data_IF_000822385752
#
_entry.id   IF_000822385752
#
_cell.length_a   1.000
_cell.length_b   1.000
_cell.length_c   1.000
_cell.angle_alpha   90.00
_cell.angle_beta   90.00
_cell.angle_gamma   90.00
#
_symmetry.space_group_name_H-M   'P 1'
#
loop_
_entity.id
_entity.type
_entity.pdbx_description
1 polymer ?
#
# COMPACT_ATOMS: atom_id res chain seq x y z
N UNK A 1 -20.04 -42.37 30.05
CA UNK A 1 -19.50 -42.49 28.92
C UNK A 1 -20.46 -43.26 28.22
N UNK A 2 -21.02 -42.29 27.25
CA UNK A 2 -22.43 -42.61 26.33
C UNK A 2 -21.86 -43.28 24.88
N UNK A 3 -23.16 -44.30 25.05
CA UNK A 3 -22.89 -45.83 23.94
C UNK A 3 -22.28 -45.61 22.62
N UNK A 4 -22.81 -44.40 22.51
CA UNK A 4 -22.50 -43.40 20.82
C UNK A 4 -20.75 -43.06 20.83
N UNK A 5 -19.98 -43.47 22.05
CA UNK A 5 -18.44 -43.41 21.76
C UNK A 5 -18.13 -44.49 21.50
N UNK A 6 -18.41 -45.64 21.27
CA UNK A 6 -18.00 -46.96 20.86
C UNK A 6 -17.65 -47.19 19.44
N UNK A 7 -18.98 -46.56 18.75
CA UNK A 7 -18.53 -46.97 17.79
C UNK A 7 -17.77 -46.31 16.77
N UNK A 8 -17.30 -45.41 16.73
CA UNK A 8 -16.54 -44.95 15.73
C UNK A 8 -15.10 -45.33 16.25
N UNK A 9 -14.55 -45.75 16.94
CA UNK A 9 -13.11 -45.79 17.43
C UNK A 9 -12.55 -47.62 17.38
N UNK A 10 -13.28 -48.59 17.15
CA UNK A 10 -12.86 -49.88 16.86
C UNK A 10 -11.82 -50.13 15.31
N UNK A 11 -10.57 -49.63 15.57
CA UNK A 11 -9.52 -49.99 14.68
C UNK A 11 -8.70 -49.15 13.29
N UNK A 12 -9.49 -48.03 13.76
CA UNK A 12 -9.45 -46.52 12.89
C UNK A 12 -8.46 -45.62 13.83
N UNK A 13 -7.54 -45.23 13.05
CA UNK A 13 -6.83 -43.81 14.14
C UNK A 13 -7.22 -42.74 14.70
N UNK A 14 -7.66 -42.40 15.99
CA UNK A 14 -8.19 -41.25 16.38
C UNK A 14 -7.37 -40.02 15.73
N UNK A 15 -8.77 -39.00 15.47
CA UNK A 15 -8.57 -37.79 15.05
C UNK A 15 -8.39 -36.51 16.34
N UNK A 16 -7.70 -35.76 16.46
CA UNK A 16 -7.62 -34.69 17.63
C UNK A 16 -7.93 -33.34 16.99
N UNK A 17 -8.38 -32.16 17.58
CA UNK A 17 -8.80 -30.87 17.63
C UNK A 17 -7.77 -30.71 16.91
N UNK A 18 -7.68 -29.69 15.51
CA UNK A 18 -6.44 -29.40 15.43
C UNK A 18 -5.46 -30.18 14.45
N UNK A 19 -5.96 -31.54 13.86
CA UNK A 19 -5.66 -32.42 13.47
C UNK A 19 -6.26 -31.72 11.55
N UNK A 20 -5.30 -32.28 10.54
CA UNK A 20 -5.78 -31.81 9.19
C UNK A 20 -5.91 -33.44 8.72
N UNK A 21 -6.78 -33.71 7.98
CA UNK A 21 -7.46 -34.75 7.03
C UNK A 21 -7.10 -34.60 5.58
N UNK A 22 -6.83 -34.80 4.92
CA UNK A 22 -5.99 -34.94 3.51
C UNK A 22 -7.01 -36.53 2.77
N UNK A 23 -7.79 -35.92 2.21
CA UNK A 23 -8.35 -37.06 0.70
C UNK A 23 -7.25 -37.91 -0.18
N UNK A 24 -6.71 -39.37 0.66
CA UNK A 24 -6.10 -39.87 -0.22
C UNK A 24 -6.40 -40.16 -1.40
N UNK A 25 -7.58 -40.45 -2.09
CA UNK A 25 -7.66 -40.53 -3.64
C UNK A 25 -8.11 -39.49 -4.42
N UNK A 26 -7.23 -38.97 -5.42
CA UNK A 26 -7.38 -38.13 -6.29
C UNK A 26 -8.30 -38.72 -7.64
N UNK A 27 -9.18 -37.73 -7.95
CA UNK A 27 -9.88 -37.78 -8.78
C UNK A 27 -9.45 -37.17 -10.10
N UNK A 28 -9.37 -37.32 -10.86
CA UNK A 28 -8.68 -36.33 -12.00
C UNK A 28 -9.45 -35.97 -12.91
N UNK A 29 -10.92 -35.37 -12.21
CA UNK A 29 -12.03 -34.65 -12.44
C UNK A 29 -12.71 -34.12 -11.84
N UNK A 30 -11.70 -33.60 -10.47
CA UNK A 30 -12.50 -32.73 -9.49
C UNK A 30 -12.46 -31.38 -9.96
N UNK A 31 -13.53 -30.86 -9.20
CA UNK A 31 -13.99 -29.19 -9.57
C UNK A 31 -13.10 -28.57 -9.08
N UNK A 32 -12.05 -28.88 -7.75
CA UNK A 32 -11.14 -28.14 -7.06
C UNK A 32 -9.97 -28.68 -7.61
N UNK A 33 -9.58 -27.42 -7.44
CA UNK A 33 -7.72 -27.98 -7.88
C UNK A 33 -6.66 -28.55 -6.49
N UNK A 34 -6.17 -29.56 -6.97
CA UNK A 34 -4.97 -29.38 -6.00
C UNK A 34 -5.42 -30.56 -5.05
N UNK A 35 -4.87 -30.85 -3.71
CA UNK A 35 -5.34 -31.55 -2.95
C UNK A 35 -6.43 -31.05 -1.76
N UNK A 36 -7.22 -31.79 -1.77
CA UNK A 36 -8.56 -31.88 -0.47
C UNK A 36 -7.86 -32.01 0.69
N UNK A 37 -8.56 -31.06 1.63
CA UNK A 37 -8.09 -31.28 3.21
C UNK A 37 -9.25 -30.51 3.55
N UNK A 38 -9.13 -31.03 5.22
CA UNK A 38 -10.52 -30.12 6.28
C UNK A 38 -9.57 -30.55 7.42
N UNK A 39 -10.00 -29.15 8.55
CA UNK A 39 -9.67 -29.25 9.80
C UNK A 39 -10.69 -29.85 10.78
N UNK A 40 -9.86 -31.03 11.60
CA UNK A 40 -11.08 -31.25 12.46
C UNK A 40 -10.69 -30.26 13.45
N UNK A 41 -11.93 -30.03 13.87
CA UNK A 41 -12.35 -29.20 15.28
C UNK A 41 -12.74 -29.78 16.03
N UNK A 42 -13.15 -28.98 17.62
CA UNK A 42 -13.84 -29.71 18.78
C UNK A 42 -15.27 -30.03 18.55
N UNK A 43 -15.60 -29.48 17.02
CA UNK A 43 -17.38 -29.60 17.09
C UNK A 43 -17.03 -30.96 15.90
N UNK A 44 -16.56 -31.45 15.74
CA UNK A 44 -16.20 -32.88 14.75
C UNK A 44 -15.88 -34.31 15.36
N UNK A 45 -15.87 -34.22 17.25
CA UNK A 45 -15.29 -34.78 18.02
C UNK A 45 -16.83 -35.53 18.57
N UNK A 46 -16.49 -36.87 18.61
CA UNK A 46 -15.40 -37.56 18.59
C UNK A 46 -15.03 -38.19 17.08
N UNK A 47 -14.25 -38.25 16.71
CA UNK A 47 -13.93 -38.66 14.90
C UNK A 47 -13.05 -39.49 14.94
N UNK A 48 -12.56 -40.27 13.93
CA UNK A 48 -11.67 -40.96 13.05
C UNK A 48 -11.35 -41.15 12.02
N UNK A 49 -10.50 -41.57 11.93
CA UNK A 49 -9.77 -41.39 10.26
C UNK A 49 -9.90 -42.90 9.66
N UNK A 50 -11.20 -43.10 8.74
CA UNK A 50 -10.67 -44.20 7.57
C UNK A 50 -9.53 -44.30 6.89
N UNK A 51 -9.59 -45.71 6.13
CA UNK A 51 -8.38 -45.94 5.31
C UNK A 51 -8.32 -45.60 4.08
N UNK A 52 -8.81 -44.54 3.72
CA UNK A 52 -8.51 -43.36 2.49
C UNK A 52 -8.45 -42.03 3.18
N UNK A 53 -7.82 -41.85 4.20
CA UNK A 53 -7.80 -40.35 4.77
C UNK A 53 -6.24 -40.26 5.49
N UNK A 54 -5.56 -39.24 4.89
CA UNK A 54 -4.06 -38.99 5.54
C UNK A 54 -4.21 -38.49 6.38
N UNK A 55 -3.57 -38.33 7.53
CA UNK A 55 -3.43 -37.58 8.64
C UNK A 55 -2.06 -36.66 8.54
N UNK A 56 -2.29 -35.10 8.84
CA UNK A 56 -1.48 -34.25 8.75
C UNK A 56 -1.37 -33.68 10.67
N UNK A 57 -0.59 -34.22 11.56
CA UNK A 57 -0.43 -33.26 13.03
C UNK A 57 0.68 -32.17 12.58
N UNK A 58 0.12 -30.97 12.40
CA UNK A 58 0.80 -29.57 12.85
C UNK A 58 1.92 -30.04 13.75
N UNK A 59 3.53 -29.60 13.90
CA UNK A 59 4.23 -29.20 14.63
C UNK A 59 3.39 -28.45 15.69
N UNK A 60 3.58 -28.43 16.95
CA UNK A 60 2.91 -27.61 18.26
C UNK A 60 3.98 -26.31 17.89
N UNK A 61 5.38 -26.10 17.36
CA UNK A 61 5.74 -24.88 17.13
C UNK A 61 5.88 -24.27 16.11
N UNK A 62 4.80 -25.02 14.78
CA UNK A 62 4.50 -24.22 13.62
C UNK A 62 3.60 -23.16 14.11
N UNK A 63 4.13 -21.78 13.87
CA UNK A 63 3.55 -20.76 13.23
C UNK A 63 2.13 -20.98 12.61
N UNK A 64 1.24 -20.33 12.61
CA UNK A 64 -0.05 -20.38 11.95
C UNK A 64 -0.30 -19.73 10.27
N UNK A 65 0.36 -19.20 10.66
CA UNK A 65 0.51 -18.76 9.04
C UNK A 65 1.49 -19.57 8.53
N UNK A 66 2.70 -20.40 8.74
CA UNK A 66 3.60 -20.87 7.96
C UNK A 66 2.88 -22.78 7.37
N UNK A 67 1.60 -22.61 8.38
CA UNK A 67 0.51 -23.94 8.14
C UNK A 67 -0.30 -23.93 7.16
N UNK A 68 -1.28 -22.21 7.71
CA UNK A 68 -1.88 -21.68 6.47
C UNK A 68 -1.91 -21.49 4.38
N UNK A 69 -0.06 -21.27 4.76
CA UNK A 69 0.37 -21.03 3.80
C UNK A 69 0.56 -22.41 3.01
N UNK A 70 1.25 -23.79 3.66
CA UNK A 70 1.55 -24.79 3.02
C UNK A 70 -0.10 -25.70 3.00
N UNK A 71 -0.99 -25.38 3.74
CA UNK A 71 -2.30 -25.45 2.74
C UNK A 71 -2.94 -25.13 1.67
N UNK A 72 -2.70 -23.62 1.81
CA UNK A 72 -3.10 -23.28 0.60
C UNK A 72 -2.44 -23.64 -0.61
N UNK A 73 -0.64 -23.82 -0.55
CA UNK A 73 -0.28 -24.50 -1.71
C UNK A 73 -0.33 -26.14 -1.98
N UNK A 74 -0.26 -26.69 -0.80
CA UNK A 74 -1.17 -28.32 -1.16
C UNK A 74 -2.65 -28.28 -1.92
N UNK A 75 -3.37 -27.36 -1.75
CA UNK A 75 -4.64 -27.30 -2.41
C UNK A 75 -4.49 -26.22 -3.99
N UNK A 76 -2.83 -26.17 -4.20
CA UNK A 76 -3.31 -25.16 -5.60
C UNK A 76 -2.85 -26.30 -6.98
N UNK A 77 -3.26 -25.72 -8.15
CA UNK A 77 -2.72 -26.83 -9.19
C UNK A 77 -0.99 -26.72 -8.83
N UNK A 78 0.17 -25.75 -8.70
CA UNK A 78 1.24 -26.06 -8.71
C UNK A 78 1.59 -26.87 -8.03
N UNK A 79 0.82 -27.25 -6.60
CA UNK A 79 1.31 -28.50 -5.78
C UNK A 79 1.41 -29.53 -6.47
N UNK A 80 0.44 -29.86 -7.63
CA UNK A 80 0.52 -31.16 -8.55
C UNK A 80 1.24 -31.31 -9.57
N UNK A 81 1.47 -30.08 -9.74
CA UNK A 81 2.68 -29.57 -10.90
C UNK A 81 4.17 -29.78 -10.27
N UNK A 82 4.58 -29.60 -9.37
CA UNK A 82 5.89 -29.71 -8.94
C UNK A 82 5.90 -30.99 -8.28
N UNK A 83 5.44 -31.71 -8.40
CA UNK A 83 5.30 -33.54 -8.00
C UNK A 83 5.70 -33.97 -9.18
N UNK A 84 6.95 -34.46 -9.99
CA UNK A 84 7.44 -34.48 -10.80
C UNK A 84 7.62 -36.16 -10.68
N UNK A 85 7.76 -36.34 -9.18
CA UNK A 85 7.79 -37.74 -8.29
C UNK A 85 6.25 -38.24 -8.33
N UNK A 86 5.15 -37.82 -7.97
CA UNK A 86 3.90 -37.83 -7.91
C UNK A 86 3.58 -38.02 -9.55
N UNK A 87 4.16 -38.99 -10.26
CA UNK A 87 2.83 -39.52 -11.87
C UNK A 87 2.19 -40.43 -11.11
N UNK A 88 0.79 -38.91 -10.96
CA UNK A 88 -0.78 -39.88 -10.95
C UNK A 88 -0.86 -40.26 -12.54
N UNK A 89 -0.84 -42.25 -12.50
CA UNK A 89 -1.62 -42.71 -13.30
C UNK A 89 -3.22 -42.33 -14.05
N UNK A 90 -3.19 -42.33 -14.72
CA UNK A 90 -4.95 -41.33 -15.52
C UNK A 90 -5.93 -42.61 -15.27
N UNK A 91 -6.43 -42.23 -14.01
CA UNK A 91 -7.83 -42.61 -14.04
C UNK A 91 -8.42 -42.55 -12.36
N UNK A 92 -7.54 -43.11 -11.47
CA UNK A 92 -7.41 -42.85 -9.95
C UNK A 92 -6.46 -42.76 -9.46
N UNK A 93 -5.72 -41.93 -8.91
CA UNK A 93 -4.42 -41.97 -8.06
C UNK A 93 -4.54 -41.62 -6.86
N UNK A 94 -3.82 -42.87 -5.74
CA UNK A 94 -3.93 -42.80 -4.66
C UNK A 94 -2.52 -42.27 -3.72
N UNK A 95 -2.57 -40.95 -3.35
CA UNK A 95 -1.49 -39.84 -2.81
C UNK A 95 -0.85 -41.21 -1.40
N UNK A 96 0.18 -41.13 -0.88
CA UNK A 96 0.39 -42.24 0.26
C UNK A 96 1.24 -41.00 1.31
N UNK A 97 1.28 -41.44 2.02
CA UNK A 97 1.97 -40.65 3.38
C UNK A 97 3.65 -40.52 2.55
N UNK A 98 4.03 -41.40 2.39
CA UNK A 98 5.78 -41.36 1.79
C UNK A 98 5.92 -40.26 0.38
N UNK A 99 4.90 -40.39 -0.26
CA UNK A 99 4.74 -39.33 -1.41
C UNK A 99 4.49 -38.15 -0.81
N UNK A 100 3.70 -37.42 0.21
CA UNK A 100 3.37 -36.64 0.95
C UNK A 100 4.21 -35.88 1.40
N UNK A 101 5.46 -36.83 2.44
CA UNK A 101 6.44 -36.37 3.09
C UNK A 101 7.76 -35.71 2.35
N UNK A 102 7.64 -36.07 0.77
CA UNK A 102 8.83 -35.72 -0.27
C UNK A 102 8.23 -34.04 -0.81
N UNK A 103 7.31 -34.16 -0.73
CA UNK A 103 6.35 -33.03 -1.33
C UNK A 103 7.18 -31.30 -1.04
N UNK A 104 7.90 -30.98 -1.47
CA UNK A 104 8.79 -29.46 -1.20
C UNK A 104 7.39 -27.84 -1.00
N UNK A 105 7.34 -27.82 -0.12
CA UNK A 105 6.67 -26.25 -0.07
C UNK A 105 7.13 -25.40 0.05
N UNK A 106 7.16 -24.46 -0.87
CA UNK A 106 7.81 -23.27 -0.46
C UNK A 106 7.88 -22.54 1.08
N UNK A 107 8.91 -21.89 1.20
CA UNK A 107 8.99 -21.02 2.39
C UNK A 107 8.31 -19.41 2.13
N UNK A 108 7.17 -19.27 2.72
CA UNK A 108 6.87 -17.71 2.89
C UNK A 108 7.69 -16.89 3.28
N UNK A 109 8.26 -15.67 2.70
CA UNK A 109 8.82 -14.73 3.23
C UNK A 109 7.71 -13.89 4.38
N UNK A 110 8.70 -13.00 5.09
CA UNK A 110 7.42 -12.38 6.54
C UNK A 110 6.93 -11.70 5.49
N UNK A 111 7.01 -10.40 4.06
CA UNK A 111 6.17 -10.00 3.23
C UNK A 111 4.99 -10.61 3.28
N UNK A 112 4.86 -12.05 2.50
CA UNK A 112 4.16 -13.05 2.05
C UNK A 112 3.26 -13.75 3.12
N UNK A 113 3.94 -13.44 4.37
CA UNK A 113 3.06 -13.88 5.84
C UNK A 113 1.99 -13.11 6.32
N UNK A 114 2.29 -11.48 6.19
CA UNK A 114 1.57 -10.34 6.80
C UNK A 114 0.08 -10.21 5.35
N UNK A 115 1.02 -10.36 4.30
CA UNK A 115 -0.19 -10.33 3.13
C UNK A 115 -1.40 -11.33 3.28
N UNK A 116 -0.52 -12.50 3.78
CA UNK A 116 -1.97 -13.52 3.62
C UNK A 116 -2.76 -13.33 5.01
N UNK A 117 -2.43 -12.86 6.03
CA UNK A 117 -2.78 -12.99 7.00
C UNK A 117 -4.12 -11.80 7.16
N UNK A 118 -3.38 -10.63 6.55
CA UNK A 118 -4.53 -9.60 5.94
C UNK A 118 -5.75 -9.97 4.98
N UNK A 119 -5.21 -10.98 4.05
CA UNK A 119 -6.17 -11.74 3.02
C UNK A 119 -7.28 -12.08 4.11
N UNK A 120 -6.80 -13.32 5.10
CA UNK A 120 -7.81 -14.12 5.67
C UNK A 120 -8.54 -13.30 6.25
N UNK A 121 -7.72 -12.26 7.25
CA UNK A 121 -8.45 -11.17 8.15
C UNK A 121 -9.74 -10.10 7.18
N UNK A 122 -9.42 -9.91 5.98
CA UNK A 122 -10.39 -9.38 5.39
C UNK A 122 -11.49 -10.15 4.94
N UNK A 123 -11.24 -11.06 4.36
CA UNK A 123 -11.95 -12.64 4.43
C UNK A 123 -13.04 -12.90 5.49
N UNK A 124 -12.73 -12.58 6.59
CA UNK A 124 -13.31 -13.09 8.05
C UNK A 124 -14.28 -11.71 8.04
N UNK A 125 -13.77 -10.69 8.04
CA UNK A 125 -14.58 -9.31 8.21
C UNK A 125 -15.72 -9.51 6.66
N UNK A 126 -15.45 -9.24 5.85
CA UNK A 126 -16.32 -9.86 4.63
C UNK A 126 -17.49 -10.17 5.22
N UNK A 127 -17.42 -11.84 5.11
CA UNK A 127 -18.27 -13.07 5.91
C UNK A 127 -18.75 -12.27 7.04
N UNK A 128 -18.61 -11.69 8.35
CA UNK A 128 -19.35 -11.13 9.29
C UNK A 128 -19.79 -9.91 8.85
N UNK A 129 -19.80 -9.42 7.68
CA UNK A 129 -20.52 -8.35 7.32
C UNK A 129 -21.85 -9.14 6.30
N UNK A 130 -21.43 -9.79 5.30
CA UNK A 130 -22.28 -10.56 4.86
C UNK A 130 -23.53 -11.28 5.70
N UNK A 131 -22.82 -11.86 7.03
CA UNK A 131 -23.65 -13.16 7.93
C UNK A 131 -24.67 -11.69 8.84
N UNK A 132 -24.19 -10.31 8.83
CA UNK A 132 -25.49 -9.43 9.70
C UNK A 132 -25.90 -8.70 8.62
N UNK A 133 -25.96 -8.71 7.24
CA UNK A 133 -26.81 -8.52 6.26
C UNK A 133 -28.10 -9.59 6.16
N UNK A 134 -27.42 -10.90 5.93
CA UNK A 134 -28.46 -11.67 5.97
C UNK A 134 -29.26 -12.02 7.32
N UNK A 135 -28.84 -11.68 8.41
CA UNK A 135 -29.62 -11.54 9.89
C UNK A 135 -30.73 -10.89 9.57
N UNK A 136 -30.48 -9.25 9.02
CA UNK A 136 -31.21 -7.82 8.91
C UNK A 136 -32.16 -8.21 7.64
N UNK A 137 -31.87 -9.55 6.89
CA UNK A 137 -33.45 -9.57 5.70
C UNK A 137 -34.47 -10.73 6.67
N UNK A 138 -33.40 -12.00 7.61
CA UNK A 138 -34.36 -13.13 8.14
C UNK A 138 -35.11 -12.17 9.37
N UNK A 139 -35.05 -11.19 9.91
CA UNK A 139 -35.71 -11.15 10.62
C UNK A 139 -37.15 -9.49 10.09
N UNK A 140 -36.86 -9.43 9.35
CA UNK A 140 -37.59 -8.92 8.22
C UNK A 140 -39.05 -9.15 8.59
N UNK A 141 -39.54 -9.62 8.78
CA UNK A 141 -40.75 -10.30 8.91
C UNK A 141 -41.29 -10.59 10.67
N UNK A 142 -40.25 -10.67 11.52
CA UNK A 142 -40.49 -10.78 12.71
C UNK A 142 -41.18 -9.86 13.59
N UNK A 143 -41.38 -8.84 13.22
CA UNK A 143 -41.70 -7.42 14.20
C UNK A 143 -43.54 -7.41 14.50
N UNK A 144 -43.62 -6.86 14.72
CA UNK A 144 -45.20 -6.34 15.41
C UNK A 144 -46.01 -5.92 14.74
N UNK A 145 -45.37 -5.00 14.03
CA UNK A 145 -45.83 -4.23 12.52
C UNK A 145 -44.94 -3.40 11.80
N UNK A 146 -45.32 -3.69 10.10
CA UNK A 146 -44.45 -2.88 9.28
C UNK A 146 -44.14 -1.42 9.72
N UNK A 147 -44.22 -0.75 10.44
CA UNK A 147 -43.90 0.64 10.80
C UNK A 147 -42.83 0.22 11.60
N UNK A 148 -42.65 -0.78 12.72
CA UNK A 148 -41.44 -1.22 13.30
C UNK A 148 -40.45 -1.43 12.59
N UNK A 149 -40.45 -2.56 11.76
CA UNK A 149 -40.19 -3.27 10.83
C UNK A 149 -39.10 -2.33 9.79
N UNK A 150 -39.81 -1.46 9.73
CA UNK A 150 -39.38 -0.53 8.62
C UNK A 150 -38.03 0.49 9.42
N UNK A 151 -38.08 0.37 10.67
CA UNK A 151 -37.36 1.49 11.36
C UNK A 151 -36.79 0.92 11.86
N UNK A 152 -36.21 -0.83 11.98
CA UNK A 152 -35.18 -1.78 12.52
C UNK A 152 -34.25 -1.65 11.68
N UNK A 153 -35.39 -1.75 10.46
CA UNK A 153 -34.21 -2.58 9.60
C UNK A 153 -33.70 -1.44 8.53
N UNK A 154 -33.72 0.00 8.78
CA UNK A 154 -33.14 1.05 8.37
C UNK A 154 -32.24 1.47 9.38
N UNK A 155 -32.17 1.28 10.37
CA UNK A 155 -31.13 1.72 11.41
C UNK A 155 -29.93 0.35 11.29
N UNK A 156 -30.62 -0.65 11.55
CA UNK A 156 -29.48 -1.55 11.35
C UNK A 156 -28.90 -1.69 10.24
N UNK A 157 -29.33 -1.73 9.04
CA UNK A 157 -28.90 -1.96 7.54
C UNK A 157 -27.72 -0.57 7.35
N UNK A 158 -27.90 0.71 8.37
CA UNK A 158 -27.41 2.04 7.73
C UNK A 158 -25.70 1.35 8.19
N UNK A 159 -25.28 0.94 9.41
CA UNK A 159 -23.81 0.27 8.70
C UNK A 159 -23.26 -0.04 8.06
N UNK A 160 -24.32 -1.40 7.21
CA UNK A 160 -23.74 -2.22 6.38
C UNK A 160 -23.49 -1.15 4.62
N UNK A 161 -24.80 -0.35 4.60
CA UNK A 161 -24.26 0.31 3.96
C UNK A 161 -23.13 1.37 3.52
N UNK A 162 -23.66 1.97 4.76
CA UNK A 162 -22.18 2.56 4.83
C UNK A 162 -20.49 2.34 4.62
N UNK A 163 -20.43 0.96 4.87
CA UNK A 163 -19.44 -0.01 4.56
C UNK A 163 -19.00 -0.08 3.48
N UNK A 164 -20.13 0.02 2.53
CA UNK A 164 -20.04 -0.41 1.20
C UNK A 164 -19.97 0.39 0.52
N UNK A 165 -20.58 1.54 0.80
CA UNK A 165 -19.94 2.98 0.33
C UNK A 165 -19.16 3.32 0.44
N UNK A 166 -18.25 3.27 1.73
CA UNK A 166 -16.60 3.18 1.39
C UNK A 166 -15.92 2.50 0.89
N UNK A 167 -16.47 0.96 0.09
CA UNK A 167 -15.91 -0.15 -0.34
C UNK A 167 -15.95 0.37 -2.00
N UNK A 168 -17.08 0.94 -2.34
CA UNK A 168 -17.28 1.73 -3.62
C UNK A 168 -16.57 2.58 -3.91
N UNK A 169 -16.07 3.54 -3.04
CA UNK A 169 -15.45 4.69 -2.52
C UNK A 169 -13.95 4.63 -2.54
N UNK A 170 -13.31 3.15 -2.95
CA UNK A 170 -12.18 2.91 -2.90
C UNK A 170 -11.96 1.87 -4.08
N UNK A 171 -12.94 1.39 -5.11
CA UNK A 171 -12.81 0.88 -6.09
C UNK A 171 -12.21 1.54 -6.90
N UNK A 172 -12.38 2.52 -7.33
CA UNK A 172 -11.82 3.79 -8.03
C UNK A 172 -10.50 4.47 -7.51
N UNK A 173 -9.71 4.21 -8.74
CA UNK A 173 -8.32 4.98 -8.74
C UNK A 173 -8.66 6.53 -7.79
N UNK A 174 -9.49 7.15 -8.26
CA UNK A 174 -9.67 8.51 -7.48
C UNK A 174 -10.17 8.55 -6.26
N UNK A 175 -10.73 7.63 -5.99
CA UNK A 175 -11.47 7.06 -4.78
C UNK A 175 -9.81 6.89 -3.69
N UNK A 176 -9.12 5.89 -4.58
CA UNK A 176 -8.24 5.46 -3.70
C UNK A 176 -7.11 6.20 -3.16
N UNK A 177 -6.54 7.21 -4.48
CA UNK A 177 -6.03 8.48 -4.58
C UNK A 177 -6.33 9.42 -3.68
N UNK A 178 -7.69 9.59 -3.58
CA UNK A 178 -8.62 10.83 -2.45
C UNK A 178 -7.74 10.17 -0.68
N UNK A 179 -8.60 9.20 -0.72
CA UNK A 179 -8.59 8.61 0.81
C UNK A 179 -6.93 7.77 0.98
N UNK A 180 -6.41 6.88 0.26
CA UNK A 180 -5.18 6.18 0.58
C UNK A 180 -3.61 6.56 0.28
N UNK A 181 -3.67 7.42 -0.82
CA UNK A 181 -2.35 8.05 -1.36
C UNK A 181 -2.04 9.53 -0.18
N UNK A 182 -0.14 9.54 -0.53
CA UNK A 182 -0.35 10.46 0.74
C UNK A 182 -0.42 11.47 0.58
N UNK A 183 -0.96 12.45 1.72
CA UNK A 183 -1.48 13.76 1.81
C UNK A 183 -0.89 14.76 0.54
N UNK A 184 0.08 15.11 -0.24
CA UNK A 184 0.11 15.81 -0.93
C UNK A 184 -0.42 14.93 -2.41
N UNK A 185 -0.76 14.32 -2.78
CA UNK A 185 -1.42 13.60 -3.91
C UNK A 185 -2.59 13.64 -3.60
N UNK A 186 -2.94 13.33 -2.96
CA UNK A 186 -4.71 13.44 -1.95
C UNK A 186 -5.46 14.41 -1.80
N UNK A 187 -4.47 15.23 -1.66
CA UNK A 187 -4.95 16.84 -0.99
C UNK A 187 -5.12 17.50 -2.56
N UNK A 188 -4.06 17.34 -3.65
CA UNK A 188 -4.51 17.96 -4.94
C UNK A 188 -5.26 17.50 -6.05
N UNK A 189 -5.30 16.27 -5.57
CA UNK A 189 -6.67 15.33 -6.16
C UNK A 189 -8.16 16.04 -6.00
N UNK A 190 -8.32 16.30 -5.16
CA UNK A 190 -9.20 16.72 -4.11
C UNK A 190 -10.03 18.08 -4.46
N UNK A 191 -8.39 18.72 -4.63
CA UNK A 191 -8.47 20.11 -5.16
C UNK A 191 -9.31 19.95 -7.06
N UNK A 192 -8.45 19.01 -7.73
CA UNK A 192 -8.97 19.02 -8.92
C UNK A 192 -10.19 18.48 -9.19
N UNK A 193 -10.62 17.50 -8.18
CA UNK A 193 -12.39 17.01 -8.38
C UNK A 193 -13.31 18.04 -8.00
N UNK A 194 -12.79 18.98 -7.03
CA UNK A 194 -13.91 20.43 -6.66
C UNK A 194 -13.51 21.23 -7.87
N UNK A 195 -12.34 21.69 -8.30
CA UNK A 195 -12.42 22.11 -9.65
C UNK A 195 -13.46 21.38 -10.86
N UNK A 196 -12.93 20.49 -11.20
CA UNK A 196 -13.82 19.52 -12.18
C UNK A 196 -15.60 19.75 -11.98
N UNK A 197 -16.28 20.08 -10.41
CA UNK A 197 -17.12 19.01 -10.08
C UNK A 197 -18.19 20.93 -11.06
N UNK A 198 -17.04 21.93 -11.69
CA UNK A 198 -18.04 23.32 -12.67
C UNK A 198 -17.89 22.57 -14.03
N UNK A 199 -17.19 21.53 -14.22
CA UNK A 199 -17.09 21.04 -15.60
C UNK A 199 -15.70 20.89 -15.75
N UNK A 200 -15.65 20.74 -16.81
CA UNK A 200 -14.33 21.00 -18.11
C UNK A 200 -13.54 22.27 -18.30
N UNK A 201 -13.42 23.31 -17.04
CA UNK A 201 -12.96 24.52 -17.28
C UNK A 201 -11.09 24.61 -17.07
N UNK A 202 -10.91 25.89 -17.54
CA UNK A 202 -9.37 26.31 -17.14
C UNK A 202 -9.30 26.11 -16.10
N UNK A 203 -9.90 26.04 -14.81
CA UNK A 203 -9.60 25.98 -13.65
C UNK A 203 -9.49 24.68 -13.51
N UNK A 204 -10.01 23.47 -13.77
CA UNK A 204 -10.00 21.62 -13.74
C UNK A 204 -9.00 21.50 -14.61
N UNK A 205 -8.60 22.31 -15.64
CA UNK A 205 -7.45 22.52 -16.58
C UNK A 205 -5.82 22.40 -15.72
N UNK A 206 -5.66 23.34 -14.94
CA UNK A 206 -4.49 23.94 -14.26
C UNK A 206 -4.67 23.03 -12.83
N UNK A 207 -5.48 22.66 -12.08
CA UNK A 207 -6.02 22.06 -11.60
C UNK A 207 -5.09 20.33 -11.41
N UNK A 208 -5.25 19.88 -12.72
CA UNK A 208 -4.87 18.47 -13.42
C UNK A 208 -3.36 18.54 -13.20
N UNK A 209 -2.90 19.68 -14.09
CA UNK A 209 -1.52 20.00 -14.20
C UNK A 209 -0.84 20.21 -12.72
N UNK A 210 -1.54 21.10 -11.82
CA UNK A 210 -0.88 21.38 -10.21
C UNK A 210 -1.14 19.73 -9.89
N UNK A 211 -1.87 19.38 -9.61
CA UNK A 211 -1.74 17.98 -9.25
C UNK A 211 -0.68 17.09 -9.91
N UNK A 212 -0.30 17.33 -11.16
CA UNK A 212 1.15 16.42 -11.67
C UNK A 212 2.15 17.19 -11.38
N UNK A 213 2.34 18.52 -11.29
CA UNK A 213 3.44 18.85 -11.44
C UNK A 213 3.83 18.63 -9.02
N UNK A 214 2.43 18.53 -8.87
CA UNK A 214 3.18 18.21 -6.92
C UNK A 214 3.31 17.00 -6.86
N UNK A 215 2.69 15.63 -7.74
CA UNK A 215 2.94 14.23 -7.61
C UNK A 215 4.40 13.73 -8.23
N UNK A 216 4.65 14.54 -8.83
CA UNK A 216 6.03 14.93 -9.49
C UNK A 216 7.10 15.09 -8.84
N UNK A 217 6.61 16.18 -8.16
CA UNK A 217 7.72 16.95 -6.90
C UNK A 217 7.87 15.80 -5.79
N UNK A 218 7.03 15.58 -5.30
CA UNK A 218 6.81 15.00 -4.32
C UNK A 218 7.65 13.38 -4.42
N UNK A 219 7.32 12.34 -5.73
CA UNK A 219 7.91 10.99 -5.89
C UNK A 219 9.89 11.68 -6.29
N UNK A 220 10.09 12.74 -6.62
CA UNK A 220 11.24 13.33 -6.96
C UNK A 220 11.87 13.53 -5.44
N UNK A 221 11.25 14.04 -4.89
CA UNK A 221 11.70 14.08 -3.67
C UNK A 221 11.98 12.60 -3.13
N UNK A 222 11.38 11.63 -2.90
CA UNK A 222 11.59 10.58 -2.22
C UNK A 222 12.47 9.94 -2.54
N UNK A 223 12.35 9.98 -4.49
CA UNK A 223 13.55 9.25 -5.29
C UNK A 223 15.05 9.69 -4.49
N UNK A 224 15.27 11.15 -4.76
CA UNK A 224 16.85 11.68 -3.64
C UNK A 224 16.73 11.07 -2.52
N UNK A 225 15.95 11.75 -1.86
CA UNK A 225 16.53 10.51 -0.44
C UNK A 225 16.97 9.40 -0.30
N UNK A 226 15.93 8.30 -1.12
CA UNK A 226 16.57 7.14 -1.26
C UNK A 226 17.37 6.81 -1.91
N UNK A 227 17.96 7.36 -2.75
CA UNK A 227 19.23 7.35 -3.65
C UNK A 227 20.59 7.86 -2.72
N UNK A 228 20.03 9.23 -2.12
CA UNK A 228 21.06 9.74 -0.80
C UNK A 228 21.38 8.28 0.33
N UNK A 229 20.42 7.49 0.85
CA UNK A 229 20.38 6.00 1.48
C UNK A 229 21.47 5.39 0.96
N UNK A 230 21.44 4.82 -0.76
CA UNK A 230 22.37 4.27 -1.03
C UNK A 230 23.53 4.99 -1.08
N UNK A 231 23.66 6.02 -0.55
CA UNK A 231 24.87 6.78 -1.23
C UNK A 231 25.46 6.68 -2.13
N UNK A 232 24.31 7.28 -3.02
CA UNK A 232 24.63 7.64 -4.55
C UNK A 232 24.07 9.20 -4.71
N UNK A 233 24.94 9.77 -5.81
CA UNK A 233 24.71 11.28 -6.02
C UNK A 233 24.03 10.93 -7.22
N UNK A 234 23.07 12.05 -7.99
CA UNK A 234 22.25 12.66 -8.79
C UNK A 234 23.13 14.39 -9.36
N UNK A 235 23.09 14.14 -10.76
CA UNK A 235 23.26 15.52 -11.33
C UNK A 235 22.27 15.73 -11.07
N UNK A 236 21.01 15.96 -11.70
CA UNK A 236 19.78 16.37 -10.63
C UNK A 236 19.82 17.59 -9.24
N UNK A 237 20.52 16.65 -8.53
CA UNK A 237 21.05 17.44 -7.45
C UNK A 237 22.05 19.06 -7.20
N UNK A 238 22.92 18.36 -8.44
CA UNK A 238 23.93 19.98 -8.89
C UNK A 238 23.17 20.66 -9.73
N UNK A 239 22.13 20.57 -10.55
CA UNK A 239 21.59 20.97 -11.05
C UNK A 239 20.51 21.66 -10.87
N UNK A 240 19.60 21.70 -9.36
CA UNK A 240 18.52 21.88 -8.42
C UNK A 240 19.36 23.27 -7.70
N UNK A 241 20.81 22.90 -7.29
CA UNK A 241 21.71 23.79 -6.54
C UNK A 241 22.33 24.79 -7.13
N UNK A 242 22.67 24.64 -8.42
CA UNK A 242 22.65 25.73 -9.18
C UNK A 242 21.64 26.71 -9.60
N UNK A 243 20.09 26.44 -9.56
CA UNK A 243 19.28 26.77 -9.81
C UNK A 243 19.01 27.72 -8.55
N UNK A 244 19.01 27.43 -8.06
CA UNK A 244 18.94 27.84 -6.22
C UNK A 244 19.77 28.77 -6.60
N UNK A 245 21.30 29.06 -6.92
CA UNK A 245 21.92 29.99 -6.16
C UNK A 245 21.89 30.94 -7.61
N UNK A 246 21.19 30.81 -8.39
CA UNK A 246 20.60 31.98 -9.80
C UNK A 246 19.15 32.49 -8.58
N UNK A 247 18.97 31.96 -7.84
CA UNK A 247 17.80 32.64 -7.12
C UNK A 247 16.52 32.31 -7.69
N UNK A 248 16.75 30.95 -8.46
CA UNK A 248 15.40 30.46 -9.67
C UNK A 248 14.86 29.30 -8.65
N UNK A 249 13.53 29.31 -9.14
CA UNK A 249 12.79 28.61 -7.83
C UNK A 249 12.86 27.01 -8.54
N UNK A 250 12.78 25.91 -7.70
CA UNK A 250 12.48 25.10 -8.52
C UNK A 250 11.55 24.32 -9.52
N UNK A 251 10.81 23.72 -10.43
CA UNK A 251 9.92 23.58 -11.46
C UNK A 251 10.19 21.93 -11.79
N UNK A 252 8.67 22.27 -12.61
CA UNK A 252 8.22 20.80 -12.93
C UNK A 252 9.35 19.71 -13.94
N UNK A 253 10.12 20.76 -14.49
CA UNK A 253 11.46 20.13 -15.43
C UNK A 253 12.50 19.43 -14.44
N UNK A 254 12.80 20.27 -13.50
CA UNK A 254 13.55 19.46 -12.36
C UNK A 254 13.48 17.82 -11.08
N UNK A 255 11.84 18.07 -11.01
CA UNK A 255 11.58 16.81 -11.07
C UNK A 255 11.27 15.80 -12.62
N UNK A 256 10.86 16.01 -13.34
CA UNK A 256 11.08 15.34 -14.49
C UNK A 256 12.48 14.72 -14.54
N UNK A 257 13.35 15.48 -14.65
CA UNK A 257 15.19 15.32 -14.44
C UNK A 257 15.50 14.45 -13.34
N UNK A 258 14.93 14.67 -12.18
CA UNK A 258 15.84 13.53 -11.14
C UNK A 258 14.68 12.38 -11.28
N UNK A 259 13.28 12.04 -11.91
CA UNK A 259 13.20 10.54 -11.87
C UNK A 259 13.55 10.22 -13.05
N UNK A 260 13.80 10.82 -14.46
CA UNK A 260 14.62 10.07 -15.53
C UNK A 260 15.67 9.49 -15.21
N UNK A 261 16.53 10.49 -14.48
CA UNK A 261 18.14 9.84 -14.00
C UNK A 261 17.57 8.76 -12.86
N UNK A 262 17.04 8.44 -12.23
CA UNK A 262 16.55 7.65 -11.45
C UNK A 262 16.30 6.80 -12.02
N UNK A 263 15.69 6.31 -13.48
CA UNK A 263 15.97 5.54 -14.21
C UNK A 263 16.51 4.59 -14.61
N UNK A 264 18.06 5.52 -14.34
CA UNK A 264 19.69 4.71 -14.71
C UNK A 264 19.89 3.41 -14.19
N UNK A 265 20.29 2.42 -14.34
CA UNK A 265 21.03 1.26 -14.00
C UNK A 265 21.58 1.36 -12.35
N UNK A 266 22.50 2.27 -12.26
CA UNK A 266 23.09 2.41 -11.20
C UNK A 266 21.99 3.04 -9.64
N UNK A 267 20.86 2.56 -10.00
CA UNK A 267 19.60 2.79 -9.10
C UNK A 267 19.00 1.35 -8.46
N UNK A 268 19.15 0.89 -9.42
CA UNK A 268 18.54 -0.97 -8.93
C UNK A 268 18.46 -1.74 -7.68
N UNK A 269 19.30 -1.33 -7.17
CA UNK A 269 19.03 -0.96 -5.63
C UNK A 269 18.64 -0.75 -4.80
N UNK A 270 17.50 0.22 -5.28
CA UNK A 270 16.08 0.78 -5.07
C UNK A 270 15.16 -0.31 -4.44
N UNK A 271 15.14 -1.39 -5.47
CA UNK A 271 14.29 -2.13 -5.16
C UNK A 271 14.38 -2.92 -4.34
N UNK A 272 15.61 -3.42 -4.05
CA UNK A 272 15.80 -4.10 -2.46
C UNK A 272 15.77 -3.23 -1.46
N UNK A 273 15.75 -1.95 -1.83
CA UNK A 273 16.03 -1.08 -0.33
C UNK A 273 14.35 -0.89 -0.07
N UNK A 274 13.57 -0.64 -0.39
CA UNK A 274 12.47 -0.15 -0.24
C UNK A 274 11.16 -1.35 -0.50
N UNK A 275 11.73 -3.05 -0.94
CA UNK A 275 11.05 -4.15 -1.08
C UNK A 275 10.27 -4.34 -1.91
N UNK A 276 10.19 -3.43 -3.00
CA UNK A 276 9.69 -2.98 -4.12
C UNK A 276 9.95 -2.72 -5.24
N UNK A 277 9.90 -3.66 -6.68
CA UNK A 277 10.20 -2.92 -7.71
C UNK A 277 9.60 -1.66 -8.14
N UNK A 278 8.27 -1.67 -8.13
CA UNK A 278 7.19 -0.47 -8.43
C UNK A 278 7.32 0.93 -8.37
N UNK A 279 8.17 1.61 -7.50
CA UNK A 279 8.95 3.05 -7.56
C UNK A 279 10.03 3.23 -8.73
N UNK A 280 10.63 2.26 -9.08
CA UNK A 280 11.53 1.67 -10.52
C UNK A 280 11.04 1.60 -11.66
N UNK A 281 10.25 0.65 -11.68
CA UNK A 281 8.87 0.61 -12.83
C UNK A 281 8.47 2.09 -13.13
N UNK A 282 7.64 2.99 -12.45
CA UNK A 282 7.33 4.37 -12.46
C UNK A 282 8.45 4.98 -13.39
N UNK A 283 9.75 4.80 -12.75
CA UNK A 283 10.81 5.67 -13.24
C UNK A 283 11.12 5.41 -15.08
N UNK A 284 11.23 3.56 -15.24
CA UNK A 284 11.65 3.40 -16.35
C UNK A 284 10.49 3.20 -17.44
N UNK A 285 9.05 2.92 -16.77
CA UNK A 285 8.13 2.72 -17.64
C UNK A 285 7.95 3.44 -18.78
N UNK A 286 7.84 3.31 -20.09
CA UNK A 286 8.19 4.10 -20.89
C UNK A 286 6.34 5.16 -21.43
N UNK A 287 5.28 4.60 -21.14
CA UNK A 287 3.90 4.93 -20.94
C UNK A 287 3.78 5.64 -19.75
N UNK A 288 4.44 5.83 -18.82
CA UNK A 288 4.33 6.76 -17.68
C UNK A 288 5.27 7.84 -18.03
N UNK A 289 6.45 7.36 -18.57
CA UNK A 289 7.23 8.80 -18.88
C UNK A 289 6.56 9.34 -20.37
N UNK A 290 6.04 8.41 -21.16
CA UNK A 290 5.16 9.73 -21.86
C UNK A 290 4.59 10.47 -21.58
N UNK A 291 3.64 10.00 -20.46
CA UNK A 291 2.53 11.24 -19.84
C UNK A 291 3.09 12.13 -18.59
N UNK A 292 3.92 11.94 -18.12
CA UNK A 292 5.12 12.59 -17.81
C UNK A 292 5.34 13.55 -18.54
N UNK A 293 5.90 13.72 -19.75
CA UNK A 293 6.32 14.47 -20.92
C UNK A 293 5.07 14.95 -20.97
N UNK A 294 4.19 14.53 -21.85
CA UNK A 294 2.97 15.57 -21.65
C UNK A 294 2.32 16.43 -21.12
N UNK A 295 2.57 15.99 -20.07
CA UNK A 295 1.87 17.05 -18.28
C UNK A 295 3.07 17.65 -18.45
N UNK A 296 3.91 17.50 -18.49
CA UNK A 296 5.11 18.60 -18.88
C UNK A 296 5.04 19.77 -19.72
N UNK A 297 4.89 19.26 -20.77
CA UNK A 297 4.66 20.33 -21.87
C UNK A 297 3.27 20.98 -22.09
N UNK A 298 2.42 20.47 -21.72
CA UNK A 298 1.28 21.26 -21.06
C UNK A 298 1.42 22.44 -19.90
N UNK A 299 1.99 22.21 -18.90
CA UNK A 299 2.45 22.99 -17.98
C UNK A 299 3.42 24.17 -18.36
N UNK A 300 4.54 23.80 -19.31
CA UNK A 300 5.02 24.30 -20.01
C UNK A 300 4.54 25.98 -20.84
N UNK A 301 3.99 24.87 -21.69
CA UNK A 301 2.63 25.95 -22.96
C UNK A 301 2.05 27.21 -21.76
N UNK A 302 0.96 26.19 -20.88
CA UNK A 302 -0.02 27.48 -19.91
C UNK A 302 1.26 28.36 -19.06
N UNK A 303 2.05 28.16 -18.96
CA UNK A 303 3.46 28.72 -18.32
C UNK A 303 4.09 30.07 -19.12
N UNK A 304 3.80 29.63 -20.58
CA UNK A 304 4.26 30.66 -21.67
C UNK A 304 3.15 31.22 -22.29
N UNK A 305 2.41 31.21 -22.10
CA UNK A 305 1.28 32.10 -22.36
C UNK A 305 0.50 31.46 -23.67
N UNK A 306 0.86 30.54 -23.83
CA UNK A 306 0.61 29.03 -25.46
C UNK A 306 -0.63 28.45 -24.54
N UNK A 307 -1.74 29.25 -24.72
CA UNK A 307 -2.72 28.68 -23.80
C UNK A 307 -3.75 27.75 -24.82
N UNK A 308 -4.04 27.10 -23.86
CA UNK A 308 -5.24 26.28 -24.48
C UNK A 308 -6.34 27.08 -24.88
N UNK A 309 -7.00 27.44 -26.09
CA UNK A 309 -8.36 27.91 -26.44
C UNK A 309 -9.59 27.66 -26.05
N UNK A 310 -10.75 28.34 -25.80
CA UNK A 310 -11.52 27.33 -25.46
C UNK A 310 -12.16 26.30 -25.75
N UNK A 311 -12.32 26.52 -27.11
CA UNK A 311 -13.09 25.82 -27.74
C UNK A 311 -12.29 24.08 -27.31
N UNK A 312 -11.30 23.75 -27.38
CA UNK A 312 -10.11 22.69 -27.11
C UNK A 312 -10.06 22.26 -25.21
N UNK A 313 -10.44 23.23 -24.87
CA UNK A 313 -10.64 22.95 -23.23
C UNK A 313 -11.55 21.70 -23.06
N UNK A 314 -12.20 21.07 -23.49
CA UNK A 314 -12.81 19.75 -23.27
C UNK A 314 -11.98 18.48 -23.41
N UNK A 315 -11.39 18.56 -24.92
CA UNK A 315 -10.46 17.90 -25.40
C UNK A 315 -9.48 17.44 -24.26
N UNK A 316 -8.76 18.83 -24.25
CA UNK A 316 -7.19 19.26 -23.76
C UNK A 316 -7.22 19.02 -21.56
N UNK A 317 -8.24 19.08 -21.27
CA UNK A 317 -8.76 18.13 -19.90
C UNK A 317 -8.73 17.09 -19.54
N UNK A 318 -9.84 16.31 -20.87
CA UNK A 318 -9.39 14.90 -21.48
C UNK A 318 -8.03 14.20 -21.24
N UNK A 319 -7.67 14.81 -21.66
CA UNK A 319 -5.80 14.26 -22.38
C UNK A 319 -5.20 14.83 -21.13
N UNK A 320 -5.69 15.25 -20.33
CA UNK A 320 -4.42 15.92 -19.12
C UNK A 320 -4.92 14.69 -18.10
N UNK A 321 -5.89 14.75 -17.82
CA UNK A 321 -6.54 13.71 -16.96
C UNK A 321 -6.26 12.10 -17.27
N UNK A 322 -6.07 11.32 -18.27
CA UNK A 322 -5.69 10.46 -19.10
C UNK A 322 -4.10 9.88 -18.64
N UNK A 323 -2.94 11.28 -18.62
CA UNK A 323 -1.87 11.68 -18.39
C UNK A 323 -2.06 11.38 -16.89
N UNK A 324 -2.55 12.15 -16.19
CA UNK A 324 -2.52 12.08 -14.58
C UNK A 324 -2.70 10.68 -13.79
N UNK A 325 -3.89 10.17 -13.92
CA UNK A 325 -4.53 8.78 -14.63
C UNK A 325 -3.56 7.67 -14.70
N UNK A 326 -2.61 8.03 -15.93
CA UNK A 326 -1.21 6.73 -15.92
C UNK A 326 -0.52 6.96 -14.59
N UNK A 327 -0.17 8.22 -14.76
CA UNK A 327 0.94 8.87 -13.57
C UNK A 327 0.31 8.32 -12.26
N UNK A 328 -1.24 8.30 -11.42
CA UNK A 328 -1.19 7.60 -10.10
C UNK A 328 -1.48 6.56 -10.35
N UNK A 329 -1.66 5.95 -11.25
CA UNK A 329 -1.97 4.08 -11.26
C UNK A 329 -0.68 3.75 -11.32
N UNK A 330 0.26 4.29 -11.63
CA UNK A 330 1.41 3.92 -11.22
C UNK A 330 2.41 3.85 -9.95
N UNK A 331 1.45 4.60 -9.07
CA UNK A 331 2.24 5.12 -8.02
C UNK A 331 1.18 3.82 -6.74
N UNK A 332 0.66 3.09 -7.34
CA UNK A 332 -0.12 2.54 -6.33
C UNK A 332 0.37 1.79 -5.19
N UNK A 333 1.59 1.50 -5.81
CA UNK A 333 2.92 1.03 -4.44
C UNK A 333 2.56 2.05 -2.89
N UNK A 334 2.77 3.15 -3.38
CA UNK A 334 2.57 3.97 -2.45
C UNK A 334 1.12 3.64 -1.24
N UNK A 335 0.48 3.19 -1.74
CA UNK A 335 -0.45 2.32 -0.64
C UNK A 335 0.17 0.98 0.20
N UNK A 336 1.19 0.54 -0.36
CA UNK A 336 2.04 -0.14 0.68
C UNK A 336 3.06 0.00 1.02
N UNK A 337 3.68 1.47 0.74
CA UNK A 337 4.57 2.58 1.10
C UNK A 337 4.20 3.70 1.53
N UNK A 338 3.51 4.00 2.58
CA UNK A 338 3.03 5.01 3.09
C UNK A 338 4.01 5.79 4.17
N UNK A 339 3.82 7.50 4.01
CA UNK A 339 4.35 8.37 4.04
C UNK A 339 4.08 8.25 5.85
N UNK A 340 4.84 8.29 6.92
CA UNK A 340 4.54 8.62 8.26
C UNK A 340 5.35 9.95 8.81
N UNK A 341 5.21 10.68 9.88
CA UNK A 341 5.60 11.19 10.72
C UNK A 341 6.17 10.51 11.95
N UNK A 342 6.95 10.64 12.31
CA UNK A 342 7.67 10.71 13.58
C UNK A 342 6.96 11.23 14.66
N UNK A 343 6.68 10.91 15.29
CA UNK A 343 5.87 11.36 16.56
C UNK A 343 7.16 11.62 18.25
N UNK A 344 7.07 10.37 18.57
CA UNK A 344 7.98 9.92 19.52
C UNK A 344 8.66 8.56 19.69
N UNK A 345 9.68 8.72 19.87
CA UNK A 345 10.76 7.06 20.28
C UNK A 345 10.82 6.91 21.89
N UNK A 346 10.09 6.02 21.85
CA UNK A 346 10.56 5.58 23.65
C UNK A 346 11.30 4.08 23.42
N UNK A 347 12.58 4.61 23.84
CA UNK A 347 13.65 3.18 23.43
C UNK A 347 14.25 2.84 25.08
N UNK A 348 14.39 1.24 24.96
CA UNK A 348 14.94 0.48 25.95
C UNK A 348 15.96 0.20 25.65
N UNK A 349 17.39 0.80 25.83
CA UNK A 349 18.66 0.46 25.51
C UNK A 349 19.02 -0.51 26.04
N UNK A 350 18.20 -1.29 27.34
CA UNK A 350 18.69 -2.19 27.99
C UNK A 350 18.35 -3.51 26.95
N UNK A 351 16.97 -3.80 26.34
CA UNK A 351 16.38 -4.71 25.51
C UNK A 351 16.80 -4.33 23.95
N UNK A 352 17.24 -3.10 23.45
CA UNK A 352 17.72 -2.67 22.57
C UNK A 352 16.03 -3.19 21.51
N UNK A 353 15.08 -2.56 22.62
CA UNK A 353 14.05 -2.36 21.76
C UNK A 353 13.32 -0.78 22.15
N UNK A 354 12.31 -0.48 20.81
CA UNK A 354 12.24 1.15 20.75
C UNK A 354 10.64 0.59 20.55
N UNK A 355 9.64 1.67 20.89
CA UNK A 355 8.58 1.76 20.37
C UNK A 355 8.09 3.07 19.76
N UNK A 356 7.66 3.20 18.59
CA UNK A 356 7.57 4.13 17.75
C UNK A 356 6.08 5.29 18.07
N UNK A 357 5.62 6.25 18.28
CA UNK A 357 4.53 6.58 18.18
C UNK A 357 4.59 7.63 17.22
N UNK A 358 3.90 7.74 16.00
CA UNK A 358 3.81 7.48 14.60
C UNK A 358 2.51 8.02 14.33
N UNK A 359 2.12 9.10 13.23
CA UNK A 359 0.92 9.42 12.19
C UNK A 359 1.49 9.45 10.72
N UNK A 360 0.33 8.12 10.15
CA UNK A 360 0.40 7.87 8.83
C UNK A 360 -0.22 9.29 8.07
N UNK A 361 0.08 9.77 6.95
CA UNK A 361 -0.14 10.91 6.26
C UNK A 361 -0.57 10.37 4.95
N UNK A 362 -2.00 9.69 5.38
CA UNK A 362 -2.36 8.92 3.59
C UNK A 362 -4.10 10.05 4.06
N UNK A 363 -4.05 9.98 2.82
CA UNK A 363 -5.54 11.18 2.40
C UNK A 363 -5.30 12.19 2.09
N UNK A 364 -6.75 13.00 2.13
CA UNK A 364 -6.45 14.10 2.12
C UNK A 364 -6.74 14.87 3.18
N UNK A 365 -6.38 15.02 4.63
CA UNK A 365 -6.40 15.69 5.82
C UNK A 365 -5.13 15.06 6.51
N UNK A 366 -4.39 15.97 6.98
CA UNK A 366 -3.49 15.76 7.83
C UNK A 366 -3.98 15.60 9.58
N UNK A 367 -5.08 15.40 9.77
CA UNK A 367 -5.73 14.90 11.27
C UNK A 367 -5.94 13.55 10.95
N UNK A 368 -4.74 12.80 11.56
CA UNK A 368 -4.47 11.19 11.37
C UNK A 368 -4.57 10.61 13.04
N UNK A 369 -5.54 9.67 12.98
CA UNK A 369 -4.98 8.84 14.35
C UNK A 369 -3.32 8.54 15.08
N UNK A 370 -2.79 8.73 15.95
CA UNK A 370 -1.48 8.16 16.39
C UNK A 370 -1.07 6.56 16.55
N UNK A 371 -0.80 5.76 16.13
CA UNK A 371 0.15 4.83 16.45
C UNK A 371 0.74 4.13 16.65
N UNK A 372 1.35 2.99 16.84
CA UNK A 372 2.23 2.32 17.25
C UNK A 372 3.09 1.53 16.45
N UNK A 373 4.23 1.27 16.77
CA UNK A 373 5.19 -0.01 16.12
C UNK A 373 6.62 -0.21 16.97
N UNK A 374 6.52 -1.59 17.06
CA UNK A 374 8.05 -1.86 17.21
C UNK A 374 9.02 -1.63 16.74
N UNK A 375 10.27 -0.92 17.45
CA UNK A 375 11.82 -0.41 15.93
C UNK A 375 12.98 -0.71 17.01
N UNK A 376 13.80 -1.40 15.95
CA UNK A 376 15.22 -1.63 16.34
C UNK A 376 15.80 -0.73 16.20
N UNK A 377 15.84 0.36 15.91
CA UNK A 377 16.82 1.58 15.93
C UNK A 377 16.41 2.66 17.00
N UNK A 378 17.52 2.92 17.51
CA UNK A 378 17.54 4.63 18.66
C UNK A 378 17.83 5.58 18.45
N UNK A 379 17.95 5.54 16.52
CA UNK A 379 17.71 7.07 15.81
C UNK A 379 16.90 7.49 14.73
N UNK A 380 15.69 7.33 15.68
CA UNK A 380 15.03 7.85 14.89
C UNK A 380 14.30 9.15 15.08
N UNK A 381 14.39 10.05 14.42
CA UNK A 381 14.24 11.77 14.54
C UNK A 381 12.62 11.96 14.69
N UNK A 382 12.17 12.28 16.01
CA UNK A 382 10.88 12.82 16.33
C UNK A 382 10.98 14.60 15.20
N UNK A 383 9.66 14.00 14.73
CA UNK A 383 9.18 15.70 13.95
C UNK A 383 10.15 15.02 12.85
N UNK A 384 10.36 13.94 12.08
CA UNK A 384 10.91 14.27 11.27
C UNK A 384 10.08 12.87 10.16
N UNK A 385 9.92 13.17 8.51
CA UNK A 385 8.93 12.42 7.71
C UNK A 385 9.95 11.11 7.19
N UNK A 386 9.11 10.23 7.52
CA UNK A 386 9.62 8.88 6.77
C UNK A 386 9.29 8.10 5.64
N UNK A 387 9.43 7.62 5.01
CA UNK A 387 8.63 6.53 3.99
C UNK A 387 8.78 5.09 4.60
N UNK A 388 7.40 4.67 5.03
CA UNK A 388 7.24 3.36 6.00
C UNK A 388 7.63 2.12 4.76
N UNK A 389 8.36 1.57 4.05
CA UNK A 389 8.12 0.27 3.34
C UNK A 389 7.29 -0.72 3.44
N UNK A 390 7.24 -1.84 2.99
CA UNK A 390 6.45 -3.15 3.10
C UNK A 390 6.63 -4.02 3.97
N UNK A 391 7.59 -3.74 4.60
CA UNK A 391 8.88 -4.63 5.69
C UNK A 391 8.95 -4.02 6.70
N UNK A 392 8.10 -2.88 7.12
CA UNK A 392 8.33 -1.89 8.08
C UNK A 392 9.24 -0.87 8.59
N UNK A 393 10.33 -1.04 7.16
CA UNK A 393 11.16 -0.11 7.66
C UNK A 393 11.43 1.26 7.00
N UNK A 394 12.03 2.24 7.94
CA UNK A 394 11.71 3.58 8.12
C UNK A 394 12.71 4.42 7.49
N UNK A 395 12.58 4.90 6.11
CA UNK A 395 13.32 5.30 5.09
C UNK A 395 12.98 6.89 5.48
N UNK A 396 14.06 7.80 6.12
CA UNK A 396 14.33 9.13 6.02
C UNK A 396 14.13 9.75 4.90
N UNK A 397 13.19 10.94 4.81
CA UNK A 397 12.82 11.60 3.67
C UNK A 397 13.31 13.07 3.63
N UNK A 398 14.07 13.69 5.09
CA UNK A 398 14.54 14.85 5.06
C UNK A 398 15.97 14.69 4.63
N UNK A 399 16.54 16.38 4.12
CA UNK A 399 15.72 17.22 3.70
C UNK A 399 14.93 17.18 2.86
N UNK A 400 14.88 16.16 2.12
CA UNK A 400 14.39 16.41 0.24
C UNK A 400 12.68 16.93 0.93
N UNK A 401 12.02 16.17 1.98
CA UNK A 401 10.82 16.70 2.23
C UNK A 401 11.20 17.27 4.01
N UNK A 402 9.98 18.01 4.22
CA UNK A 402 10.06 17.79 5.64
C UNK A 402 8.24 18.74 6.03
N UNK A 403 8.02 18.25 7.12
CA UNK A 403 6.85 18.02 7.69
C UNK A 403 6.46 19.40 8.36
N UNK A 404 6.04 20.74 8.46
CA UNK A 404 5.74 21.63 9.87
C UNK A 404 4.57 21.77 9.05
N UNK A 405 3.74 22.94 10.30
CA UNK A 405 2.95 24.06 10.11
C UNK A 405 3.04 24.96 9.25
N UNK A 406 2.34 25.53 8.14
CA UNK A 406 2.43 26.17 7.55
C UNK A 406 2.43 27.23 8.17
N UNK A 407 3.17 28.41 8.13
CA UNK A 407 3.00 30.24 9.20
C UNK A 407 1.67 31.20 7.83
N UNK A 408 1.71 30.52 6.94
CA UNK A 408 0.62 31.45 6.42
C UNK A 408 -0.53 30.77 6.59
N UNK A 409 -1.30 30.06 7.01
CA UNK A 409 -2.43 29.15 7.12
C UNK A 409 -2.78 28.19 8.27
N UNK A 410 -1.79 28.29 9.09
CA UNK A 410 -1.85 27.49 10.07
C UNK A 410 -1.54 25.76 9.77
N UNK A 411 -2.37 25.00 9.11
CA UNK A 411 -2.52 24.20 8.75
C UNK A 411 -0.80 23.22 8.38
N UNK A 412 -0.77 21.92 9.09
CA UNK A 412 0.32 21.05 8.85
C UNK A 412 0.44 20.64 7.31
N UNK A 413 1.57 20.49 6.77
CA UNK A 413 1.98 20.61 5.39
C UNK A 413 3.52 20.09 5.02
N UNK A 414 3.86 19.12 4.13
CA UNK A 414 4.90 18.85 3.64
C UNK A 414 5.25 19.95 2.75
N UNK A 415 6.97 20.06 2.73
CA UNK A 415 7.25 21.37 1.84
C UNK A 415 8.41 20.32 1.59
N UNK A 416 8.75 20.80 0.58
CA UNK A 416 10.20 20.80 -0.33
C UNK A 416 11.05 22.20 -0.36
N UNK A 417 12.20 21.94 -1.04
CA UNK A 417 13.51 23.15 -0.91
C UNK A 417 12.93 23.55 -2.58
N UNK A 418 12.61 24.93 -2.30
CA UNK A 418 12.13 25.54 -3.33
C UNK A 418 12.94 27.03 -4.50
N UNK A 419 13.62 27.53 -3.54
CA UNK A 419 14.10 28.88 -3.79
C UNK A 419 15.35 29.44 -3.18
N UNK A 420 16.51 29.80 -3.22
CA UNK A 420 17.52 30.42 -2.38
C UNK A 420 17.49 31.80 -2.95
N UNK A 421 17.06 32.94 -2.55
CA UNK A 421 17.17 34.34 -2.98
C UNK A 421 17.60 35.01 -1.45
N UNK A 422 18.34 36.19 -1.67
CA UNK A 422 18.39 37.42 -0.89
C UNK A 422 19.00 36.55 0.52
N UNK A 423 20.16 35.37 0.31
CA UNK A 423 20.45 34.40 1.43
C UNK A 423 19.26 33.79 2.23
N UNK A 424 18.25 33.82 1.98
CA UNK A 424 17.03 33.42 2.62
C UNK A 424 16.91 31.97 1.73
N UNK A 425 16.58 30.80 2.17
CA UNK A 425 16.46 29.02 1.64
C UNK A 425 14.50 30.04 2.04
N UNK A 426 13.76 29.11 0.86
CA UNK A 426 12.50 29.24 1.10
C UNK A 426 12.25 27.65 0.88
N UNK A 427 11.17 26.87 1.45
CA UNK A 427 10.35 25.86 1.02
C UNK A 427 9.06 26.19 1.01
N UNK A 428 8.58 25.03 0.03
CA UNK A 428 7.10 24.91 -0.66
C UNK A 428 6.55 24.20 -0.49
N UNK A 429 5.45 24.25 0.00
CA UNK A 429 4.17 23.61 0.83
C UNK A 429 3.76 22.78 -0.42
N UNK A 430 3.66 21.24 -0.85
CA UNK A 430 3.20 20.27 -1.58
C UNK A 430 1.18 20.60 -1.89
N UNK A 431 1.01 20.78 -0.72
CA UNK A 431 -0.68 20.60 -0.71
C UNK A 431 -1.26 21.90 -0.84
N UNK A 432 -0.79 23.41 -0.51
CA UNK A 432 -1.08 24.96 -0.65
C UNK A 432 -0.21 25.47 -1.76
N UNK A 433 1.06 24.99 -1.91
CA UNK A 433 1.58 26.02 -3.11
C UNK A 433 2.12 27.50 -1.74
N UNK A 434 2.43 27.41 -1.02
CA UNK A 434 2.94 28.39 0.26
C UNK A 434 3.83 28.40 0.15
N UNK A 435 4.93 29.17 0.21
CA UNK A 435 6.11 29.30 0.40
C UNK A 435 6.04 30.20 1.77
N UNK A 436 7.16 29.21 2.59
CA UNK A 436 7.60 29.90 3.89
C UNK A 436 9.87 29.77 4.00
N UNK A 437 9.62 30.52 4.50
CA UNK A 437 11.81 30.54 5.41
C UNK A 437 11.78 28.94 6.07
N UNK A 438 13.02 29.11 5.62
CA UNK A 438 13.01 27.05 6.07
C UNK A 438 13.99 27.87 7.67
N UNK A 439 13.93 26.95 8.32
CA UNK A 439 14.78 27.48 9.64
C UNK A 439 16.22 26.80 9.45
N UNK A 440 16.67 27.37 10.04
CA UNK A 440 18.42 27.31 10.46
C UNK A 440 19.03 25.49 10.37
N UNK A 441 18.35 25.07 10.95
CA UNK A 441 18.53 23.55 11.09
C UNK A 441 18.15 22.78 9.64
N UNK A 442 17.29 23.48 8.82
CA UNK A 442 16.58 22.86 7.60
C UNK A 442 17.94 23.18 6.37
N UNK A 443 18.07 24.78 6.66
CA UNK A 443 19.42 25.12 6.11
C UNK A 443 20.50 24.29 5.73
N UNK A 444 20.89 23.79 7.25
CA UNK A 444 22.82 23.00 7.05
C UNK A 444 22.30 21.58 6.70
N UNK A 445 20.87 21.03 6.97
CA UNK A 445 20.74 19.76 6.50
C UNK A 445 20.58 19.73 5.11
N UNK A 446 20.03 21.25 4.41
CA UNK A 446 19.89 21.13 2.73
C UNK A 446 21.54 21.39 2.55
N UNK A 447 21.85 22.05 3.13
CA UNK A 447 23.46 21.96 2.60
C UNK A 447 24.47 20.57 2.86
N UNK A 448 24.12 19.90 3.93
CA UNK A 448 24.61 18.66 4.19
C UNK A 448 24.42 17.79 2.99
N UNK A 449 23.51 17.77 2.33
CA UNK A 449 23.14 17.37 1.03
C UNK A 449 23.09 17.79 -0.62
N UNK A 450 24.10 18.95 -0.64
CA UNK A 450 24.78 19.26 -1.65
C UNK A 450 23.71 19.70 -2.33
N UNK A 451 22.20 20.39 -1.92
CA UNK A 451 20.99 21.48 -2.47
C UNK A 451 21.70 23.06 -2.32
N UNK A 452 22.75 23.59 -1.56
CA UNK A 452 23.39 24.51 -1.06
C UNK A 452 24.83 24.81 -0.43
N UNK A 453 25.38 25.45 -1.35
CA UNK A 453 26.81 25.12 -1.29
C UNK A 453 27.02 25.78 0.26
N UNK A 454 28.18 24.98 0.77
CA UNK A 454 28.61 25.47 2.16
C UNK A 454 29.23 26.41 1.98
N UNK A 455 29.54 28.15 2.88
CA UNK A 455 30.10 28.68 2.78
C UNK A 455 31.49 28.40 3.48
#
# INVERSE_FOLDING_TARGET
MDESQRWALDGYPELFAGDIVLRALQATNSVDPGLVWARVTQKDMPVAAGPLVLILRPLATADRADIEFALRFISSDAALQLTDDIRLTPLTSKITAAALSRLRVPIPDAALKDALIGIEQARQRASAWSNEADEILADLFDYDSAAEARQRVIERSRLVRLRMKAVDDIETLGGQVRTQFPLPIAYRWRALEAARSHGNTRETYVAALDSAEQTLAFIANIGLALARELGHSLSAVDDIAGRLHRGQGTSMSDWCSAIDELAGKKFNALDTLISTPEFRDFCTDPTVKAARQDLLQRRNDEAHGRRVELMDLDDAVGEALNSLHTINRSLTFLLDSPLVVARNLQWDSIRQEGVLDYQMLSGDHSVVPVRQMPVALPTIEAGSIYLLDSKQTLHLVRPFLTGTNCQRCGTFSLFYVDQHRNQELTIKSLEHGHSIVATESHVQAVAAVGLLGIK
#
